data_IF_772261171125
#
_entry.id   IF_772261171125
#
_cell.length_a   1.000
_cell.length_b   1.000
_cell.length_c   1.000
_cell.angle_alpha   90.00
_cell.angle_beta   90.00
_cell.angle_gamma   90.00
#
_symmetry.space_group_name_H-M   'P 1'
#
loop_
_entity.id
_entity.type
_entity.pdbx_description
1 polymer ?
#
# COMPACT_ATOMS: atom_id res chain seq x y z
N UNK A 1 -19.57 -2.43 -1.39
CA UNK A 1 -18.91 -1.02 -0.68
C UNK A 1 -17.84 -0.44 -2.06
N UNK A 2 -17.09 -1.57 -2.81
CA UNK A 2 -16.45 -1.17 -4.21
C UNK A 2 -16.95 -0.49 -4.99
N UNK A 3 -18.11 -0.80 -5.35
CA UNK A 3 -18.73 -0.79 -6.70
C UNK A 3 -19.50 1.23 -6.45
N UNK A 4 -19.43 1.81 -5.01
CA UNK A 4 -19.27 3.07 -4.20
C UNK A 4 -18.48 3.69 -4.43
N UNK A 5 -17.37 3.20 -4.98
CA UNK A 5 -16.20 4.02 -4.95
C UNK A 5 -16.41 4.37 -6.42
N UNK A 6 -17.01 3.92 -7.72
CA UNK A 6 -16.73 4.04 -9.04
C UNK A 6 -18.20 5.54 -8.73
N UNK A 7 -19.21 4.77 -8.60
CA UNK A 7 -20.18 5.14 -8.70
C UNK A 7 -20.72 6.56 -8.23
N UNK A 8 -19.79 6.57 -7.36
CA UNK A 8 -20.18 8.01 -6.31
C UNK A 8 -19.13 8.93 -6.23
N UNK A 9 -17.74 8.54 -6.83
CA UNK A 9 -16.04 9.01 -7.34
C UNK A 9 -15.68 9.61 -5.72
N UNK A 10 -16.10 8.63 -5.17
CA UNK A 10 -15.61 8.77 -3.70
C UNK A 10 -14.83 7.86 -2.96
N UNK A 11 -13.78 8.07 -2.19
CA UNK A 11 -12.92 7.29 -1.27
C UNK A 11 -13.12 7.57 -0.34
N UNK A 12 -13.19 6.38 0.55
CA UNK A 12 -13.32 6.72 2.58
C UNK A 12 -11.63 7.48 2.78
N UNK A 13 -11.66 8.49 3.17
CA UNK A 13 -10.25 9.30 3.53
C UNK A 13 -9.32 8.23 4.54
N UNK A 14 -9.94 7.20 5.53
CA UNK A 14 -8.93 6.43 6.34
C UNK A 14 -8.07 5.20 5.65
N UNK A 15 -8.62 5.31 3.83
CA UNK A 15 -8.15 4.09 3.33
C UNK A 15 -6.21 4.99 2.81
N UNK A 16 -6.06 6.18 2.87
CA UNK A 16 -5.10 7.26 2.00
C UNK A 16 -4.38 7.31 3.23
N UNK A 17 -4.60 6.53 4.68
CA UNK A 17 -3.23 6.85 5.82
C UNK A 17 -2.86 5.64 6.01
N UNK A 18 -1.72 5.58 6.37
CA UNK A 18 -0.42 4.76 6.74
C UNK A 18 0.38 4.42 7.90
N UNK A 19 0.86 4.10 8.26
CA UNK A 19 2.14 3.75 9.23
C UNK A 19 3.40 3.98 8.64
N UNK A 20 4.47 4.65 8.82
CA UNK A 20 5.42 4.04 8.40
C UNK A 20 6.20 2.81 9.61
N UNK A 21 6.34 1.91 9.79
CA UNK A 21 7.56 1.21 10.28
C UNK A 21 8.70 1.27 9.86
N UNK A 22 10.10 1.75 10.81
CA UNK A 22 11.31 1.76 9.97
C UNK A 22 11.94 0.10 10.84
N UNK A 23 11.76 -0.62 9.73
CA UNK A 23 12.58 -1.82 10.43
C UNK A 23 14.36 -1.87 10.17
N UNK A 24 14.52 -2.86 10.82
CA UNK A 24 16.55 -2.99 10.96
C UNK A 24 16.54 -4.66 10.31
N UNK A 25 17.59 -4.26 9.20
CA UNK A 25 17.91 -5.57 8.71
C UNK A 25 18.95 -6.16 9.24
N UNK A 26 18.75 -7.91 8.90
CA UNK A 26 19.76 -8.69 9.75
C UNK A 26 21.15 -8.31 9.39
N UNK A 27 21.71 -8.64 10.14
CA UNK A 27 23.17 -8.34 10.22
C UNK A 27 23.87 -7.10 10.13
N UNK A 28 23.17 -6.07 10.31
CA UNK A 28 22.94 -4.24 10.11
C UNK A 28 22.45 -3.89 11.55
N UNK A 29 23.91 -3.97 12.68
CA UNK A 29 22.82 -3.83 13.96
C UNK A 29 22.86 -2.14 14.53
N UNK A 30 23.64 -1.09 13.63
CA UNK A 30 23.41 0.07 13.79
C UNK A 30 22.95 1.04 12.71
N UNK A 31 22.81 2.26 12.99
CA UNK A 31 22.28 2.99 11.86
C UNK A 31 23.27 3.90 11.16
N UNK A 32 25.23 3.71 11.36
CA UNK A 32 25.89 4.06 10.97
C UNK A 32 26.68 3.38 9.81
N UNK A 33 26.06 2.08 9.47
CA UNK A 33 25.89 1.28 8.59
C UNK A 33 24.73 1.33 7.32
N UNK A 34 25.10 2.04 5.96
CA UNK A 34 24.71 2.42 4.69
C UNK A 34 23.44 1.00 5.02
N UNK A 35 22.30 1.61 4.61
CA UNK A 35 20.93 0.77 4.20
C UNK A 35 21.16 -0.09 5.47
N UNK A 36 21.00 -0.08 6.32
CA UNK A 36 20.89 -0.83 7.97
C UNK A 36 19.46 -1.06 8.27
N UNK A 37 18.57 -0.11 7.91
CA UNK A 37 17.00 -0.23 7.87
C UNK A 37 16.23 0.31 6.31
N UNK A 38 15.07 -0.22 6.61
CA UNK A 38 14.30 -0.11 5.84
C UNK A 38 12.41 -0.23 6.49
N UNK A 39 12.38 1.53 5.82
CA UNK A 39 11.06 2.02 6.09
C UNK A 39 10.11 0.91 5.35
N UNK A 40 8.62 0.49 6.29
CA UNK A 40 7.74 -0.02 5.31
C UNK A 40 6.25 0.41 5.95
N UNK A 41 5.63 0.36 4.59
CA UNK A 41 4.57 1.45 5.19
C UNK A 41 3.34 0.44 5.22
N UNK A 42 2.31 0.45 6.18
CA UNK A 42 1.65 -0.70 6.71
C UNK A 42 0.31 0.27 6.54
N UNK A 43 -0.40 -0.17 5.34
CA UNK A 43 -1.93 0.40 4.98
C UNK A 43 -3.23 -0.54 5.21
N UNK A 44 -4.16 0.08 5.54
CA UNK A 44 -5.34 -0.62 5.33
C UNK A 44 -5.25 -1.52 4.50
N UNK A 45 -5.82 -3.16 4.83
CA UNK A 45 -5.82 -3.92 3.92
C UNK A 45 -7.44 -3.88 3.00
N UNK A 46 -8.12 -3.13 3.39
CA UNK A 46 -9.16 -2.78 2.68
C UNK A 46 -9.20 -2.39 1.31
N UNK A 47 -8.71 -1.19 0.50
CA UNK A 47 -8.28 -0.78 -0.16
C UNK A 47 -7.83 -1.56 -1.02
N UNK A 48 -6.48 -2.03 -0.63
CA UNK A 48 -5.83 -3.52 -1.54
C UNK A 48 -6.20 -4.24 -2.08
N UNK A 49 -7.77 -4.49 -1.82
CA UNK A 49 -8.43 -5.19 -2.52
C UNK A 49 -8.73 -4.36 -4.01
N UNK A 50 -9.78 -3.36 -3.48
CA UNK A 50 -9.85 -2.36 -4.75
C UNK A 50 -8.62 -2.18 -5.69
N UNK A 51 -7.45 -2.31 -5.19
CA UNK A 51 -6.31 -1.78 -6.12
C UNK A 51 -6.04 -3.09 -6.57
N UNK A 52 -6.54 -4.73 -6.43
CA UNK A 52 -6.02 -6.07 -6.93
C UNK A 52 -7.19 -5.57 -7.95
N UNK A 53 -8.12 -5.61 -7.84
CA UNK A 53 -9.79 -5.77 -8.58
C UNK A 53 -9.36 -4.34 -9.95
N UNK A 54 -9.01 -3.18 -9.53
CA UNK A 54 -8.37 -2.16 -10.94
C UNK A 54 -6.90 -2.58 -11.43
N UNK A 55 -6.08 -3.45 -10.77
CA UNK A 55 -5.32 -3.62 -11.94
C UNK A 55 -5.41 -4.87 -12.49
N UNK A 56 -6.03 -5.93 -12.05
CA UNK A 56 -6.85 -6.89 -12.96
C UNK A 56 -7.65 -6.00 -14.21
N UNK A 57 -8.37 -5.74 -13.93
CA UNK A 57 -9.06 -4.47 -14.93
C UNK A 57 -8.05 -4.27 -15.91
N UNK A 58 -7.24 -3.16 -15.80
CA UNK A 58 -6.40 -2.82 -16.42
C UNK A 58 -5.66 -3.68 -17.37
N UNK A 59 -5.16 -4.53 -16.44
CA UNK A 59 -4.43 -5.85 -17.52
C UNK A 59 -5.04 -6.80 -18.69
N UNK A 60 -6.59 -6.55 -18.35
CA UNK A 60 -7.27 -7.03 -19.21
C UNK A 60 -8.07 -6.06 -20.46
N UNK A 61 -7.27 -4.72 -20.11
CA UNK A 61 -7.66 -3.98 -21.44
C UNK A 61 -6.19 -3.63 -22.54
N UNK A 62 -5.65 -3.87 -21.33
CA UNK A 62 -3.95 -4.30 -22.72
C UNK A 62 -3.63 -5.56 -22.93
N UNK A 63 -4.44 -6.51 -22.29
CA UNK A 63 -4.59 -7.50 -23.52
C UNK A 63 -4.79 -7.67 -24.54
#
# INVERSE_FOLDING_TARGET
LFRGVFALNTYCPGWQVFTTAVLRKPGKPCYEIPKAYRPIALLCTIPKVLTAIVAENISHMVE
#
